data_IF_276717976039
#
_entry.id   IF_276717976039
#
_cell.length_a   1.000
_cell.length_b   1.000
_cell.length_c   1.000
_cell.angle_alpha   90.00
_cell.angle_beta   90.00
_cell.angle_gamma   90.00
#
_symmetry.space_group_name_H-M   'P 1'
#
loop_
_entity.id
_entity.type
_entity.pdbx_description
1 polymer ?
#
# COMPACT_ATOMS: atom_id res chain seq x y z
N UNK A 1 0.44 17.14 -18.01
CA UNK A 1 0.05 15.54 -17.66
C UNK A 1 0.88 14.71 -17.10
N UNK A 2 1.71 14.18 -18.50
CA UNK A 2 2.78 12.99 -18.02
C UNK A 2 3.47 12.79 -17.31
N UNK A 3 4.00 14.32 -16.81
CA UNK A 3 5.00 14.24 -15.55
C UNK A 3 4.39 13.60 -14.34
N UNK A 4 2.94 13.32 -14.00
CA UNK A 4 2.46 13.17 -12.32
C UNK A 4 2.18 11.80 -13.09
N UNK A 5 1.78 11.32 -13.77
CA UNK A 5 1.77 9.55 -14.12
C UNK A 5 3.54 8.98 -14.34
N UNK A 6 4.12 9.81 -15.28
CA UNK A 6 5.94 9.21 -14.67
C UNK A 6 6.18 9.27 -13.58
N UNK A 7 6.05 10.14 -11.92
CA UNK A 7 5.83 10.56 -11.16
C UNK A 7 5.26 8.90 -9.93
N UNK A 8 4.78 8.74 -10.65
CA UNK A 8 3.59 7.78 -9.70
C UNK A 8 4.60 6.18 -10.28
N UNK A 9 4.88 6.09 -11.55
CA UNK A 9 5.05 5.31 -11.93
C UNK A 9 6.74 4.94 -11.60
N UNK A 10 7.58 6.11 -11.68
CA UNK A 10 8.67 6.21 -10.99
C UNK A 10 8.68 5.72 -9.24
N UNK A 11 7.83 5.90 -8.57
CA UNK A 11 7.56 5.20 -6.96
C UNK A 11 7.50 4.17 -7.23
N UNK A 12 6.67 3.46 -7.85
CA UNK A 12 6.18 2.01 -7.73
C UNK A 12 7.36 0.93 -8.46
N UNK A 13 8.53 1.80 -9.58
CA UNK A 13 9.13 1.23 -10.04
C UNK A 13 10.27 1.33 -8.95
N UNK A 14 10.60 2.36 -7.97
CA UNK A 14 11.03 2.57 -6.99
C UNK A 14 11.30 1.59 -6.30
N UNK A 15 10.01 1.03 -6.05
CA UNK A 15 10.03 0.03 -4.61
C UNK A 15 10.50 -1.84 -4.94
N UNK A 16 10.05 -2.16 -6.72
CA UNK A 16 10.88 -3.29 -7.00
C UNK A 16 12.28 -3.15 -6.96
N UNK A 17 12.62 -2.11 -7.20
CA UNK A 17 14.18 -1.49 -7.56
C UNK A 17 14.78 -0.92 -6.34
N UNK A 18 14.41 -0.84 -5.47
CA UNK A 18 15.14 -1.19 -3.51
C UNK A 18 15.01 -2.51 -3.36
N UNK A 19 13.85 -3.05 -3.05
CA UNK A 19 13.75 -4.45 -3.16
C UNK A 19 14.86 -5.21 -3.64
N UNK A 20 14.92 -5.35 -4.57
CA UNK A 20 15.40 -6.01 -5.76
C UNK A 20 17.41 -6.02 -5.67
N UNK A 21 17.39 -4.49 -4.73
CA UNK A 21 19.08 -4.55 -4.71
C UNK A 21 19.24 -4.58 -3.13
N UNK A 22 18.68 -4.61 -2.31
CA UNK A 22 18.28 -4.83 -0.86
C UNK A 22 18.52 -6.86 -0.69
N UNK A 23 17.23 -7.23 -1.47
CA UNK A 23 17.52 -8.80 -1.11
C UNK A 23 18.43 -9.20 -2.26
N UNK A 24 19.47 -8.79 -3.62
CA UNK A 24 19.73 -9.23 -3.93
C UNK A 24 19.21 -10.22 -5.52
N UNK A 25 18.38 -10.03 -5.59
CA UNK A 25 17.34 -10.31 -6.98
C UNK A 25 17.90 -10.61 -8.18
N UNK A 26 18.27 -12.01 -8.69
CA UNK A 26 18.31 -12.35 -10.29
C UNK A 26 17.71 -11.34 -10.84
N UNK A 27 18.32 -11.30 -12.17
CA UNK A 27 17.17 -10.53 -13.10
C UNK A 27 15.87 -11.44 -13.49
N UNK A 28 16.04 -12.37 -13.09
CA UNK A 28 14.48 -13.35 -13.42
C UNK A 28 13.76 -12.98 -12.08
N UNK A 29 13.65 -12.88 -11.00
CA UNK A 29 12.76 -12.90 -9.96
C UNK A 29 12.75 -11.67 -10.21
N UNK A 30 13.62 -10.59 -10.24
CA UNK A 30 13.10 -8.99 -10.83
C UNK A 30 11.89 -8.88 -11.64
N UNK A 31 12.52 -9.65 -12.90
CA UNK A 31 11.14 -9.92 -13.93
C UNK A 31 10.27 -10.00 -13.23
N UNK A 32 9.92 -11.27 -12.34
CA UNK A 32 8.75 -11.85 -11.67
C UNK A 32 7.97 -10.95 -11.26
N UNK A 33 8.89 -10.25 -10.02
CA UNK A 33 8.52 -9.46 -8.76
C UNK A 33 7.65 -7.92 -9.84
N UNK A 34 8.27 -7.90 -10.98
CA UNK A 34 7.26 -6.56 -11.63
C UNK A 34 5.81 -7.29 -12.25
N UNK A 35 6.18 -8.38 -12.90
CA UNK A 35 5.00 -9.04 -13.46
C UNK A 35 3.99 -9.33 -12.23
N UNK A 36 4.10 -9.53 -11.16
CA UNK A 36 3.10 -10.14 -9.85
C UNK A 36 2.94 -8.56 -9.09
N UNK A 37 3.83 -7.26 -9.05
CA UNK A 37 3.48 -6.05 -8.86
C UNK A 37 1.75 -5.53 -10.01
N UNK A 38 2.82 -5.63 -11.17
CA UNK A 38 2.14 -4.98 -12.03
C UNK A 38 0.16 -5.71 -12.19
N UNK A 39 0.33 -6.82 -12.18
CA UNK A 39 -1.12 -7.82 -12.42
C UNK A 39 -1.65 -7.31 -10.83
N UNK A 40 -1.34 -7.12 -9.90
CA UNK A 40 -2.01 -6.13 -8.68
C UNK A 40 -2.44 -5.20 -8.85
N UNK A 41 -2.35 -4.45 -9.47
CA UNK A 41 -2.20 -3.01 -9.71
C UNK A 41 -3.18 -2.76 -10.65
N UNK A 42 -3.44 -3.61 -11.66
CA UNK A 42 -4.49 -3.83 -12.67
C UNK A 42 -5.80 -4.19 -12.03
N UNK A 43 -5.35 -5.49 -11.08
CA UNK A 43 -6.89 -5.85 -10.19
C UNK A 43 -7.41 -5.22 -9.48
N UNK A 44 -6.66 -3.72 -8.72
CA UNK A 44 -6.98 -3.32 -7.77
C UNK A 44 -7.75 -2.27 -8.16
N UNK A 45 -7.07 -2.32 -9.25
CA UNK A 45 -7.94 -0.67 -10.34
C UNK A 45 -9.58 -0.26 -10.06
N UNK A 46 -10.37 -0.95 -10.11
CA UNK A 46 -11.70 -0.92 -10.36
C UNK A 46 -11.81 -0.56 -8.42
N UNK A 47 -11.13 -1.55 -7.45
CA UNK A 47 -11.36 -0.81 -5.96
C UNK A 47 -11.29 0.39 -5.91
N UNK A 48 -9.90 0.71 -6.08
CA UNK A 48 -9.45 2.11 -6.03
C UNK A 48 -10.03 3.07 -6.35
N UNK A 49 -11.15 2.67 -7.76
CA UNK A 49 -11.96 4.31 -8.15
C UNK A 49 -13.42 3.98 -7.46
N UNK A 50 -13.91 2.51 -6.93
CA UNK A 50 -15.02 2.64 -6.26
C UNK A 50 -14.14 3.42 -4.75
N UNK A 51 -13.43 3.07 -3.80
CA UNK A 51 -13.16 3.50 -2.56
C UNK A 51 -13.08 5.11 -3.02
N UNK A 52 -12.12 5.81 -3.95
CA UNK A 52 -12.00 7.08 -4.23
C UNK A 52 -13.25 7.61 -4.24
N UNK A 53 -14.18 7.04 -4.70
CA UNK A 53 -15.81 7.77 -5.17
C UNK A 53 -16.82 7.46 -3.55
N UNK A 54 -16.70 6.60 -2.71
CA UNK A 54 -17.07 6.53 -1.46
C UNK A 54 -16.52 7.61 -0.81
N UNK A 55 -14.97 7.66 -0.91
CA UNK A 55 -14.48 9.18 -0.20
C UNK A 55 -15.11 10.13 -0.48
N UNK A 56 -15.21 10.57 -1.92
CA UNK A 56 -16.03 11.75 -1.98
C UNK A 56 -17.45 12.06 -1.42
N UNK A 57 -17.81 11.06 -1.56
CA UNK A 57 -19.54 10.51 -0.96
C UNK A 57 -19.45 11.21 0.46
N UNK A 58 -18.35 10.54 1.22
CA UNK A 58 -18.40 11.06 2.66
C UNK A 58 -18.00 12.45 2.96
N UNK A 59 -16.86 13.11 2.33
CA UNK A 59 -16.41 14.47 2.04
C UNK A 59 -17.32 15.60 1.71
N UNK A 60 -18.02 14.86 1.00
CA UNK A 60 -19.43 15.85 0.13
C UNK A 60 -20.41 16.07 1.78
N UNK A 61 -20.54 14.73 2.12
CA UNK A 61 -21.79 14.99 3.45
C UNK A 61 -21.07 15.90 4.36
N UNK A 62 -20.05 15.72 4.82
CA UNK A 62 -18.90 16.06 6.04
C UNK A 62 -19.92 17.73 5.54
N UNK A 63 -19.44 18.24 4.23
CA UNK A 63 -19.32 19.77 3.34
C UNK A 63 -20.95 19.90 3.61
N UNK A 64 -21.71 19.09 3.20
CA UNK A 64 -23.18 19.35 3.42
C UNK A 64 -23.68 19.21 4.93
N UNK A 65 -23.15 19.12 5.55
CA UNK A 65 -23.83 19.29 7.10
C UNK A 65 -24.16 18.41 7.70
N UNK A 66 -24.35 17.08 7.21
CA UNK A 66 -25.42 15.86 7.24
C UNK A 66 -24.91 15.53 8.71
N UNK A 67 -26.07 15.28 9.02
CA UNK A 67 -25.59 14.37 10.74
C UNK A 67 -24.87 13.31 10.56
N UNK A 68 -23.82 12.75 11.63
CA UNK A 68 -22.54 11.58 11.80
C UNK A 68 -23.01 11.02 11.93
N UNK A 69 -24.32 10.24 12.13
CA UNK A 69 -24.59 9.26 11.84
C UNK A 69 -25.12 8.88 10.44
N UNK A 70 -25.63 9.68 9.30
CA UNK A 70 -25.34 9.28 7.82
C UNK A 70 -23.91 9.21 7.54
N UNK A 71 -22.70 10.57 8.05
CA UNK A 71 -21.62 10.24 7.40
C UNK A 71 -20.94 9.10 7.93
N UNK A 72 -21.14 8.48 9.09
CA UNK A 72 -20.49 7.15 9.57
C UNK A 72 -21.03 6.10 8.61
N UNK A 73 -22.34 6.45 8.55
CA UNK A 73 -23.21 4.93 7.80
C UNK A 73 -22.09 4.86 5.87
N UNK A 74 -22.47 6.44 5.22
CA UNK A 74 -21.24 6.22 4.48
C UNK A 74 -20.04 5.83 3.92
N UNK A 75 -19.56 6.44 5.35
CA UNK A 75 -17.55 5.83 6.21
C UNK A 75 -17.94 4.16 5.74
N UNK A 76 -19.27 3.79 6.37
CA UNK A 76 -18.97 2.29 5.95
C UNK A 76 -19.04 1.21 5.26
N UNK A 77 -19.71 2.29 3.80
CA UNK A 77 -19.38 1.50 2.71
C UNK A 77 -18.13 1.63 2.12
N UNK A 78 -17.33 2.08 2.03
CA UNK A 78 -15.46 1.81 1.76
C UNK A 78 -14.99 0.15 2.71
N UNK A 79 -15.95 -0.26 3.12
CA UNK A 79 -15.11 -1.25 3.86
C UNK A 79 -15.04 -2.67 2.80
N UNK A 80 -15.97 -2.72 2.06
CA UNK A 80 -15.36 -3.94 0.85
C UNK A 80 -14.44 -3.75 -0.40
N UNK A 81 -14.47 -2.42 -0.54
CA UNK A 81 -13.22 -2.54 -1.30
C UNK A 81 -11.71 -2.19 -0.58
N UNK A 82 -11.69 -1.64 0.83
CA UNK A 82 -10.62 -2.21 1.60
C UNK A 82 -10.26 -3.43 1.87
N UNK A 83 -11.45 -4.00 2.23
CA UNK A 83 -10.89 -5.98 1.76
C UNK A 83 -10.52 -6.42 1.02
N UNK A 84 -11.11 -5.77 -0.39
CA UNK A 84 -10.42 -6.44 -1.61
C UNK A 84 -9.01 -6.06 -1.48
N UNK A 85 -8.85 -4.79 -1.82
CA UNK A 85 -7.36 -4.06 -1.63
C UNK A 85 -6.22 -4.75 -1.04
N UNK A 86 -6.97 -5.09 0.17
CA UNK A 86 -6.17 -6.09 1.49
C UNK A 86 -5.95 -7.44 0.93
N UNK A 87 -6.73 -7.75 0.27
CA UNK A 87 -6.42 -9.22 0.26
C UNK A 87 -5.91 -9.23 -1.32
N UNK A 88 -5.80 -8.72 -2.51
CA UNK A 88 -5.32 -8.52 -3.64
C UNK A 88 -3.67 -8.03 -2.94
N UNK A 89 -3.37 -7.41 -2.40
CA UNK A 89 -2.18 -7.28 -1.88
C UNK A 89 -1.48 -8.15 -0.73
N UNK A 90 -1.89 -8.64 0.13
CA UNK A 90 -1.39 -10.10 0.47
C UNK A 90 -1.05 -11.00 -0.25
N UNK A 91 -1.86 -11.29 -1.64
CA UNK A 91 -1.88 -12.71 -2.61
C UNK A 91 -0.79 -11.83 -3.22
N UNK A 92 -0.33 -10.49 -3.45
CA UNK A 92 0.66 -10.30 -4.14
C UNK A 92 2.20 -10.63 -3.71
N UNK A 93 1.92 -10.09 -2.08
CA UNK A 93 2.88 -10.53 -1.53
C UNK A 93 3.43 -11.76 -1.42
N UNK A 94 2.49 -13.08 -0.88
CA UNK A 94 2.58 -14.50 -1.00
C UNK A 94 3.43 -14.57 -2.42
N UNK A 95 2.99 -14.25 -2.83
CA UNK A 95 3.29 -14.65 -4.91
C UNK A 95 4.82 -14.10 -4.66
N UNK A 96 4.93 -13.13 -4.24
CA UNK A 96 6.32 -12.50 -4.37
C UNK A 96 7.70 -13.29 -3.21
N UNK A 97 6.80 -13.59 -2.08
CA UNK A 97 7.44 -14.60 -1.04
C UNK A 97 8.43 -15.90 -1.74
N UNK A 98 7.00 -16.39 -2.93
CA UNK A 98 7.71 -17.64 -2.60
C UNK A 98 8.37 -17.66 -3.99
N UNK A 99 8.68 -16.78 -4.71
CA UNK A 99 10.07 -16.46 -5.65
C UNK A 99 11.04 -16.47 -5.19
N UNK A 100 11.11 -16.12 -3.95
CA UNK A 100 12.56 -15.68 -3.24
C UNK A 100 12.75 -17.03 -2.29
N UNK A 101 14.67 -16.99 -2.18
CA UNK A 101 15.12 -17.95 -1.80
C UNK A 101 15.20 -18.00 -0.21
N UNK A 102 15.38 -19.06 0.46
CA UNK A 102 15.28 -19.03 1.81
C UNK A 102 16.12 -17.88 2.69
N UNK A 103 16.96 -17.38 2.20
CA UNK A 103 18.15 -16.48 2.44
C UNK A 103 17.37 -15.31 2.45
N UNK A 104 17.20 -14.63 1.29
CA UNK A 104 16.18 -13.49 0.54
C UNK A 104 14.73 -13.66 1.14
N UNK A 105 14.14 -14.39 1.68
CA UNK A 105 13.23 -14.82 2.58
C UNK A 105 13.42 -14.16 4.18
N UNK A 106 14.19 -14.53 4.72
CA UNK A 106 14.91 -14.22 5.93
C UNK A 106 15.31 -12.70 6.11
N UNK A 107 16.03 -12.04 4.97
CA UNK A 107 16.34 -10.85 4.84
C UNK A 107 15.04 -9.69 4.67
N UNK A 108 14.17 -10.19 3.92
CA UNK A 108 13.44 -9.50 3.73
C UNK A 108 11.97 -9.71 5.04
N UNK A 109 12.34 -10.48 6.13
CA UNK A 109 12.00 -10.26 7.31
C UNK A 109 12.36 -9.87 8.16
N UNK A 110 14.31 -9.61 8.17
CA UNK A 110 14.75 -8.84 8.65
C UNK A 110 14.18 -7.32 8.50
N UNK A 111 14.46 -6.71 7.24
CA UNK A 111 13.80 -5.69 6.48
C UNK A 111 12.41 -4.96 7.13
N UNK A 112 11.50 -5.59 6.92
CA UNK A 112 10.32 -5.21 7.62
C UNK A 112 9.99 -5.39 9.34
N UNK A 113 10.93 -5.82 9.87
CA UNK A 113 11.38 -5.65 10.96
C UNK A 113 11.66 -4.52 11.53
N UNK A 114 12.93 -4.10 11.04
CA UNK A 114 13.38 -2.67 11.28
C UNK A 114 12.59 -1.76 10.82
N UNK A 115 11.82 -1.72 9.19
CA UNK A 115 10.85 -1.08 8.95
C UNK A 115 9.44 -0.77 10.23
N UNK A 116 9.18 -1.67 10.94
CA UNK A 116 8.06 -1.24 12.03
C UNK A 116 8.93 -0.47 13.52
N UNK A 117 10.00 -0.67 13.19
CA UNK A 117 10.92 -0.63 14.44
C UNK A 117 11.02 1.40 14.27
N UNK A 118 11.29 1.69 13.02
CA UNK A 118 11.72 3.00 12.62
C UNK A 118 9.88 3.65 12.76
N UNK A 119 8.93 2.89 12.61
CA UNK A 119 7.79 4.03 12.16
C UNK A 119 7.44 3.75 14.05
N UNK A 120 7.68 2.69 14.71
CA UNK A 120 6.85 2.75 15.93
C UNK A 120 8.06 3.89 16.67
N UNK A 121 9.15 3.89 16.42
CA UNK A 121 9.71 5.29 17.40
C UNK A 121 9.58 6.43 16.82
N UNK A 122 9.24 6.24 15.53
CA UNK A 122 8.49 7.93 14.62
C UNK A 122 7.31 8.11 15.31
N UNK A 123 6.22 6.84 15.81
CA UNK A 123 5.21 7.78 16.11
C UNK A 123 5.06 7.90 18.04
N UNK A 124 6.32 7.10 18.64
CA UNK A 124 6.81 7.67 19.90
C UNK A 124 7.15 9.16 20.23
N UNK A 125 7.77 9.30 19.10
CA UNK A 125 8.52 10.58 19.31
C UNK A 125 7.30 11.51 18.39
N UNK A 126 6.40 11.76 17.93
CA UNK A 126 5.62 12.24 17.37
C UNK A 126 4.76 12.17 18.71
N UNK A 127 4.47 11.48 19.28
CA UNK A 127 3.63 11.28 20.60
C UNK A 127 3.99 11.80 21.91
N UNK A 128 5.54 11.86 21.56
CA UNK A 128 6.25 12.66 23.30
C UNK A 128 6.73 14.24 22.81
N UNK A 129 5.58 15.23 21.95
CA UNK A 129 5.62 16.34 21.79
C UNK A 129 4.66 16.96 23.35
N UNK A 130 5.43 17.69 24.17
CA UNK A 130 5.62 18.04 25.31
C UNK A 130 4.16 19.48 25.11
N UNK A 131 3.04 18.40 25.35
CA UNK A 131 1.79 19.20 25.52
C UNK A 131 1.78 20.81 26.24
N UNK A 132 2.20 21.58 26.48
CA UNK A 132 1.64 22.52 27.03
C UNK A 132 0.22 22.88 27.22
#
# INVERSE_FOLDING_TARGET
>A
MAKQDANAQNRRAGFVDRISTQLNLSDQQKQQAKDIFSSERQAARSARLELRQERKSVQSAIQAGKPAADVEQLAKNEAPQLGELAGLRAVAFAKFYAVLTPAQQQKLQSLHQEWRQRHAARNEAGNATPGR
#
